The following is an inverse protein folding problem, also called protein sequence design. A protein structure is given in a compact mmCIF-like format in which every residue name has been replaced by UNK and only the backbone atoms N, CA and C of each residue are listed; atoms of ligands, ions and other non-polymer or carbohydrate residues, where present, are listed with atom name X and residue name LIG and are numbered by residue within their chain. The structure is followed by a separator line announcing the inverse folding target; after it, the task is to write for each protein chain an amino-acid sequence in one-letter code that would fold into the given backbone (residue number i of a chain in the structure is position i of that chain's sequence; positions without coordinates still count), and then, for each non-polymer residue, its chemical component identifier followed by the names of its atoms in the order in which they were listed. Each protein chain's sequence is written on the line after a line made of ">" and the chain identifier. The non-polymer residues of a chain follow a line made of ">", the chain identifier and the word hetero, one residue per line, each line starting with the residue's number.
data_IF_257141280581
#
_entry.id   IF_257141280581
#
_cell.length_a   1.000
_cell.length_b   1.000
_cell.length_c   1.000
_cell.angle_alpha   90.00
_cell.angle_beta   90.00
_cell.angle_gamma   90.00
#
_symmetry.space_group_name_H-M   'P 1'
#
loop_
_entity.id
_entity.type
_entity.pdbx_description
1 polymer ?
#
# COMPACT_ATOMS: atom_id res chain seq x y z
N UNK A 1 -3.72 -19.08 -16.56
CA UNK A 1 -4.12 -17.91 -15.46
C UNK A 1 -5.23 -17.41 -15.49
N UNK A 2 -6.41 -17.04 -14.65
CA UNK A 2 -7.67 -15.90 -15.00
C UNK A 2 -7.21 -14.89 -14.24
N UNK A 3 -7.39 -13.69 -15.27
CA UNK A 3 -6.77 -12.24 -14.85
C UNK A 3 -7.53 -12.25 -13.69
N UNK A 4 -7.13 -11.55 -12.37
CA UNK A 4 -7.55 -11.62 -10.90
C UNK A 4 -8.61 -10.02 -11.41
N UNK A 5 -9.72 -10.61 -10.69
CA UNK A 5 -11.00 -9.59 -10.80
C UNK A 5 -11.24 -8.75 -9.61
N UNK A 6 -10.32 -7.28 -10.39
CA UNK A 6 -10.27 -6.31 -9.23
C UNK A 6 -11.22 -6.00 -8.52
N UNK A 7 -12.26 -5.78 -9.57
CA UNK A 7 -13.71 -5.05 -8.81
C UNK A 7 -14.00 -5.94 -7.08
N UNK A 8 -13.89 -7.22 -7.69
CA UNK A 8 -14.47 -8.86 -6.68
C UNK A 8 -12.99 -8.24 -5.68
N UNK A 9 -11.61 -8.43 -5.79
CA UNK A 9 -10.68 -8.05 -4.98
C UNK A 9 -10.77 -7.18 -3.52
N UNK A 10 -11.23 -5.80 -4.32
CA UNK A 10 -11.78 -4.61 -2.98
C UNK A 10 -12.58 -4.94 -2.53
N UNK A 11 -13.97 -6.10 -3.17
CA UNK A 11 -15.09 -5.93 -2.54
C UNK A 11 -14.56 -6.80 -1.30
N UNK A 12 -13.99 -7.49 -1.36
CA UNK A 12 -13.37 -8.71 -1.01
C UNK A 12 -12.64 -8.34 0.62
N UNK A 13 -11.44 -7.28 -0.04
CA UNK A 13 -10.74 -6.27 1.27
C UNK A 13 -11.78 -5.40 1.62
N UNK A 14 -12.91 -4.53 1.35
CA UNK A 14 -13.63 -4.11 2.00
C UNK A 14 -14.55 -4.97 2.97
N UNK A 15 -15.03 -6.27 2.40
CA UNK A 15 -15.68 -6.76 3.92
C UNK A 15 -14.45 -7.50 4.46
N UNK A 16 -13.27 -7.50 4.63
CA UNK A 16 -12.34 -7.47 5.50
C UNK A 16 -12.38 -6.39 6.41
N UNK A 17 -12.17 -5.34 6.44
CA UNK A 17 -11.79 -4.08 6.50
C UNK A 17 -13.08 -4.09 7.66
N UNK A 18 -14.14 -4.27 7.14
CA UNK A 18 -16.05 -4.08 7.48
C UNK A 18 -15.35 -5.35 8.94
N UNK A 19 -15.74 -6.37 9.06
CA UNK A 19 -15.60 -7.76 9.54
C UNK A 19 -14.33 -7.15 10.98
N UNK A 20 -13.01 -6.88 10.15
CA UNK A 20 -12.47 -6.57 11.59
C UNK A 20 -12.63 -4.91 12.25
N UNK A 21 -12.95 -4.09 11.55
CA UNK A 21 -13.36 -2.90 12.00
C UNK A 21 -14.64 -3.25 13.29
N UNK A 22 -15.40 -4.42 13.15
CA UNK A 22 -16.43 -4.69 13.90
C UNK A 22 -16.33 -5.51 15.08
N UNK A 23 -15.07 -6.24 14.89
CA UNK A 23 -14.69 -7.47 15.86
C UNK A 23 -14.33 -6.66 17.00
N UNK A 24 -15.24 -7.76 18.12
CA UNK A 24 -14.81 -7.18 20.00
C UNK A 24 -13.61 -7.17 20.10
N UNK A 25 -12.62 -7.79 19.79
CA UNK A 25 -11.16 -7.72 20.11
C UNK A 25 -10.58 -6.31 19.03
N UNK A 26 -11.56 -5.85 18.46
CA UNK A 26 -10.36 -4.80 17.56
C UNK A 26 -10.94 -3.40 17.99
N UNK A 27 -10.43 -2.19 17.89
CA UNK A 27 -10.89 -0.78 18.37
C UNK A 27 -10.84 -0.24 17.43
N UNK A 28 -11.59 -0.70 16.04
CA UNK A 28 -12.66 -0.53 14.93
C UNK A 28 -11.63 0.11 14.21
N UNK A 29 -10.13 0.83 14.26
CA UNK A 29 -9.62 0.80 13.42
C UNK A 29 -8.61 -0.22 12.36
N UNK A 30 -8.90 0.08 11.01
CA UNK A 30 -8.16 -1.15 10.31
C UNK A 30 -7.36 0.08 9.18
N UNK A 31 -5.99 -0.59 9.29
CA UNK A 31 -4.67 -0.50 8.39
C UNK A 31 -4.61 -1.56 7.22
N UNK A 32 -4.53 -1.30 6.02
CA UNK A 32 -3.83 -2.32 4.74
C UNK A 32 -2.86 -2.24 4.65
N UNK A 33 -1.98 -2.95 3.99
CA UNK A 33 -1.07 -3.57 4.02
C UNK A 33 -0.87 -4.35 2.74
N UNK A 34 -0.13 -4.41 1.56
CA UNK A 34 0.18 -4.90 0.69
C UNK A 34 1.09 -5.00 -0.31
N UNK A 35 1.96 -6.04 -1.12
CA UNK A 35 3.00 -5.97 -2.01
C UNK A 35 2.82 -6.60 -3.22
N UNK A 36 3.65 -6.03 -4.14
CA UNK A 36 3.28 -6.20 -5.50
C UNK A 36 2.17 -5.84 -6.17
N UNK A 37 1.58 -6.39 -6.62
CA UNK A 37 -0.26 -6.79 -6.96
C UNK A 37 -1.43 -6.60 -5.65
N UNK A 38 -0.88 -6.49 -4.17
CA UNK A 38 -1.15 -6.41 -3.43
C UNK A 38 -0.92 -4.73 -3.01
N UNK A 39 0.15 -4.42 -3.22
CA UNK A 39 0.70 -2.57 -3.35
C UNK A 39 -0.09 -2.02 -4.08
N UNK A 40 -0.47 -2.59 -5.21
CA UNK A 40 -1.34 -1.72 -6.56
C UNK A 40 -3.07 -1.93 -5.88
N UNK A 41 -3.47 -3.18 -5.07
CA UNK A 41 -4.37 -3.33 -4.25
C UNK A 41 -4.62 -1.87 -3.57
N UNK A 42 -3.73 -1.93 -2.86
CA UNK A 42 -3.50 -1.11 -1.30
C UNK A 42 -3.86 0.06 -1.60
N UNK A 43 -3.35 0.62 -2.64
CA UNK A 43 -3.87 2.28 -3.27
C UNK A 43 -5.01 2.00 -3.71
N UNK A 44 -5.74 1.03 -4.70
CA UNK A 44 -6.98 1.30 -4.79
C UNK A 44 -7.76 0.89 -3.58
N UNK A 45 -7.58 0.28 -2.72
CA UNK A 45 -8.17 0.13 -1.47
C UNK A 45 -8.45 1.47 -1.09
N UNK A 46 -7.53 2.60 -1.11
CA UNK A 46 -7.39 3.40 -0.04
C UNK A 46 -8.55 4.54 -0.91
N UNK A 47 -8.68 4.29 -2.28
CA UNK A 47 -9.79 5.14 -3.17
C UNK A 47 -10.76 5.04 -3.01
N UNK A 48 -11.42 3.90 -2.62
CA UNK A 48 -12.91 2.88 -2.56
C UNK A 48 -13.42 2.54 -1.25
N UNK A 49 -12.43 2.91 -0.34
CA UNK A 49 -13.06 2.35 1.14
C UNK A 49 -12.45 3.28 2.09
N UNK A 50 -13.52 4.13 2.46
CA UNK A 50 -13.26 5.52 2.92
C UNK A 50 -12.74 4.98 4.70
N UNK A 51 -13.47 4.51 5.37
CA UNK A 51 -12.94 3.25 6.38
C UNK A 51 -11.68 3.13 7.08
N UNK A 52 -10.63 2.87 5.86
CA UNK A 52 -9.17 2.61 6.34
C UNK A 52 -8.86 3.67 7.21
N UNK A 53 -7.95 3.44 8.05
CA UNK A 53 -7.49 4.00 8.83
C UNK A 53 -5.56 4.71 8.51
N UNK A 54 -5.19 3.23 7.82
CA UNK A 54 -3.89 3.80 7.13
C UNK A 54 -3.95 2.59 5.91
N UNK A 55 -3.01 2.99 4.88
CA UNK A 55 -2.65 2.18 3.88
C UNK A 55 -1.19 1.98 3.42
N UNK A 56 -0.63 1.02 3.73
CA UNK A 56 0.98 0.58 3.71
C UNK A 56 1.14 -0.15 1.93
N UNK A 57 1.12 0.35 0.86
CA UNK A 57 1.73 -0.30 -0.27
C UNK A 57 3.21 -0.59 -0.51
N UNK A 58 3.73 -1.67 -1.01
CA UNK A 58 4.98 -2.24 -1.23
C UNK A 58 4.87 -2.26 -2.82
N UNK A 59 6.01 -1.66 -3.55
CA UNK A 59 6.43 -1.78 -4.79
C UNK A 59 5.58 -2.31 -5.89
N UNK A 60 3.91 -1.39 -5.99
CA UNK A 60 3.14 -2.17 -6.65
C UNK A 60 2.22 -0.44 -6.94
N UNK A 61 1.76 -0.05 -8.46
CA UNK A 61 1.44 0.62 -8.76
C UNK A 61 -0.22 0.31 -9.47
N UNK A 62 -1.43 0.80 -9.29
CA UNK A 62 -2.59 0.38 -9.88
C UNK A 62 -2.23 0.96 -11.21
N UNK A 63 -2.59 0.18 -12.08
CA UNK A 63 -3.75 0.28 -14.01
C UNK A 63 -4.92 -0.17 -14.23
N UNK A 64 -5.73 0.25 -14.42
CA UNK A 64 -5.45 1.67 -14.47
C UNK A 64 -5.65 2.51 -13.11
N UNK A 65 -5.02 3.78 -13.13
CA UNK A 65 -5.16 4.17 -11.33
C UNK A 65 -6.77 4.93 -11.36
N UNK A 66 -6.93 4.72 -9.83
CA UNK A 66 -7.73 4.55 -9.00
C UNK A 66 -8.41 6.31 -8.88
N UNK A 67 -9.82 6.75 -8.70
CA UNK A 67 -10.04 8.71 -8.52
C UNK A 67 -9.58 8.81 -6.90
N UNK A 68 -8.43 8.79 -7.23
CA UNK A 68 -7.30 9.48 -5.61
C UNK A 68 -8.20 10.58 -5.12
N UNK A 69 -9.16 11.29 -5.60
CA UNK A 69 -10.27 12.38 -4.51
C UNK A 69 -10.98 11.41 -3.85
N UNK A 70 -10.88 10.85 -3.34
CA UNK A 70 -11.59 9.56 -2.56
C UNK A 70 -10.70 9.45 -1.42
N UNK A 71 -9.74 9.38 -1.56
CA UNK A 71 -8.66 9.18 -0.78
C UNK A 71 -8.68 10.27 0.72
N UNK A 72 -8.86 9.44 2.22
CA UNK A 72 -8.64 9.59 3.25
C UNK A 72 -8.08 9.65 4.07
N UNK A 73 -7.34 8.42 4.27
CA UNK A 73 -6.44 7.88 4.97
C UNK A 73 -4.86 8.15 4.21
N UNK A 74 -4.04 8.48 5.59
CA UNK A 74 -2.62 8.59 5.47
C UNK A 74 -1.70 7.34 4.76
N UNK A 75 -1.15 7.58 3.58
CA UNK A 75 -0.60 6.60 3.29
C UNK A 75 1.12 6.72 3.27
N UNK A 76 1.80 5.35 3.51
CA UNK A 76 3.41 5.17 3.44
C UNK A 76 3.44 4.06 2.52
N UNK A 77 4.14 4.78 1.45
CA UNK A 77 4.62 3.62 0.81
C UNK A 77 6.07 3.73 0.37
N UNK A 78 6.34 2.53 -0.27
CA UNK A 78 7.27 1.49 -0.58
C UNK A 78 7.80 0.96 -1.37
N UNK A 79 9.15 1.73 -2.15
CA UNK A 79 9.12 1.27 -4.12
C UNK A 79 10.97 0.44 -3.92
N UNK A 80 11.55 0.37 -5.11
CA UNK A 80 12.47 -0.09 -5.20
C UNK A 80 13.47 0.99 -6.29
N UNK A 81 14.45 1.38 -6.41
CA UNK A 81 15.00 1.90 -6.94
C UNK A 81 15.52 2.04 -8.45
N UNK A 82 15.48 0.25 -8.44
CA UNK A 82 16.03 -0.36 -9.75
C UNK A 82 14.37 -1.15 -10.57
N UNK A 83 12.84 -1.12 -10.13
CA UNK A 83 11.81 -1.90 -9.76
C UNK A 83 11.69 -0.30 -11.81
N UNK A 84 11.36 -1.64 -12.69
CA UNK A 84 10.86 -1.36 -13.93
C UNK A 84 9.67 -1.50 -14.13
N UNK A 85 8.78 -2.22 -13.30
CA UNK A 85 7.17 -2.46 -13.52
C UNK A 85 6.60 -1.50 -12.55
N UNK A 86 6.94 -1.19 -11.34
CA UNK A 86 6.15 -0.16 -10.48
C UNK A 86 7.42 0.72 -9.91
N UNK A 87 7.63 1.64 -11.14
CA UNK A 87 8.69 2.58 -11.24
C UNK A 87 8.56 4.06 -9.74
N UNK A 88 9.80 4.16 -9.24
CA UNK A 88 9.77 5.27 -8.28
C UNK A 88 8.91 6.86 -8.96
N UNK A 89 9.49 6.75 -10.74
CA UNK A 89 8.36 8.05 -11.14
C UNK A 89 7.22 7.99 -11.05
N UNK A 90 6.08 6.68 -11.21
CA UNK A 90 5.12 6.19 -11.37
C UNK A 90 4.67 6.47 -9.97
N UNK A 91 5.08 5.85 -8.83
CA UNK A 91 5.10 6.21 -7.31
C UNK A 91 4.75 8.07 -7.30
N UNK A 92 5.79 8.77 -6.93
CA UNK A 92 6.01 10.19 -7.43
C UNK A 92 4.50 11.08 -8.24
N UNK A 93 4.65 10.21 -9.18
CA UNK A 93 2.99 10.77 -9.74
C UNK A 93 2.12 10.76 -8.82
N UNK A 94 1.66 9.28 -8.26
CA UNK A 94 0.38 9.29 -7.17
C UNK A 94 0.88 10.31 -6.16
N UNK A 95 1.95 10.39 -5.34
CA UNK A 95 2.35 11.72 -4.56
C UNK A 95 1.54 13.14 -4.58
N UNK A 96 1.96 13.43 -6.03
CA UNK A 96 1.48 14.54 -6.35
C UNK A 96 0.44 14.68 -6.76
N UNK A 97 -0.41 13.98 -7.17
CA UNK A 97 -2.09 13.76 -7.13
C UNK A 97 -2.53 13.86 -5.94
N UNK A 98 -1.71 12.76 -4.84
CA UNK A 98 -2.62 13.33 -3.42
C UNK A 98 -1.95 14.37 -2.73
N UNK A 99 -1.15 15.01 -3.25
CA UNK A 99 -0.23 16.41 -2.46
C UNK A 99 -1.64 17.51 -3.08
N UNK A 100 -1.34 17.51 -4.45
CA UNK A 100 -2.63 18.69 -5.18
C UNK A 100 -3.83 18.31 -4.46
N UNK A 101 -4.49 17.41 -3.91
CA UNK A 101 -6.05 16.95 -3.11
C UNK A 101 -5.70 17.65 -1.88
N UNK A 102 -4.16 18.31 -1.28
CA UNK A 102 -4.80 17.95 0.19
C UNK A 102 -4.20 16.50 0.99
N UNK A 103 -4.03 15.64 0.58
CA UNK A 103 -3.39 14.46 0.93
C UNK A 103 -2.40 14.10 1.15
N UNK A 104 -1.84 13.58 2.14
CA UNK A 104 -0.41 13.10 2.62
C UNK A 104 0.05 12.00 2.27
N UNK A 105 1.31 11.51 1.79
CA UNK A 105 1.56 10.24 1.27
C UNK A 105 3.29 10.12 1.46
N UNK A 106 3.60 9.62 2.62
CA UNK A 106 5.53 9.34 2.56
C UNK A 106 5.37 8.44 1.76
N UNK A 107 6.50 8.60 0.69
CA UNK A 107 7.71 8.01 -0.44
C UNK A 107 8.86 7.48 0.27
N UNK A 108 8.98 6.27 0.50
CA UNK A 108 10.31 5.67 0.49
C UNK A 108 11.02 4.99 -0.74
N UNK A 109 12.34 5.53 -1.14
CA UNK A 109 12.97 4.91 -2.65
C UNK A 109 13.73 3.81 -1.99
N UNK A 110 14.24 2.75 -2.36
CA UNK A 110 15.58 2.03 -1.52
C UNK A 110 15.93 1.66 -2.95
N UNK A 111 17.80 1.35 -2.44
CA UNK A 111 18.25 0.89 -3.80
C UNK A 111 18.25 -0.38 -3.80
N UNK A 112 17.11 -1.31 -4.34
CA UNK A 112 16.86 -2.32 -4.45
C UNK A 112 16.09 -2.61 -5.49
N UNK A 113 16.08 -4.14 -6.12
CA UNK A 113 14.92 -4.76 -7.20
C UNK A 113 13.24 -4.60 -6.65
N UNK A 114 12.55 -4.85 -7.05
CA UNK A 114 11.21 -5.34 -7.18
C UNK A 114 10.79 -6.50 -6.37
N UNK A 115 10.19 -6.42 -5.52
CA UNK A 115 9.73 -7.49 -4.36
C UNK A 115 10.74 -7.45 -3.57
N UNK A 116 11.75 -6.67 -3.46
CA UNK A 116 12.98 -7.00 -2.33
C UNK A 116 12.49 -7.20 -0.99
N UNK A 117 11.46 -6.99 -0.38
CA UNK A 117 11.17 -7.98 0.80
C UNK A 117 10.59 -9.14 0.86
N UNK A 118 10.24 -9.54 -0.58
CA UNK A 118 10.44 -11.36 -0.74
C UNK A 118 11.60 -11.74 0.22
N UNK A 119 11.37 -12.59 1.17
CA UNK A 119 12.29 -13.79 1.34
C UNK A 119 12.60 -14.91 0.65
N UNK A 120 11.48 -15.27 0.05
CA UNK A 120 11.67 -16.64 -0.31
C UNK A 120 12.25 -16.10 -1.97
N UNK A 121 12.83 -15.16 -2.15
CA UNK A 121 13.43 -14.58 -3.92
C UNK A 121 14.64 -14.29 -3.08
N UNK A 122 15.50 -14.52 -2.71
CA UNK A 122 17.27 -15.02 -2.71
C UNK A 122 17.54 -13.65 -3.32
N UNK A 123 17.04 -14.12 -4.78
CA UNK A 123 17.75 -13.42 -6.03
C UNK A 123 17.56 -11.50 -6.26
N UNK A 124 16.45 -11.06 -5.37
CA UNK A 124 15.55 -9.58 -5.13
C UNK A 124 15.90 -9.39 -3.77
N UNK A 125 15.72 -10.37 -2.89
CA UNK A 125 15.69 -9.80 -1.46
C UNK A 125 17.05 -9.30 -1.18
N UNK A 126 16.40 -7.84 -0.24
CA UNK A 126 17.19 -6.92 0.07
C UNK A 126 17.10 -6.89 1.99
N UNK A 127 17.78 -7.55 2.88
CA UNK A 127 17.32 -7.63 3.76
C UNK A 127 17.50 -6.69 4.73
N UNK A 128 18.48 -5.47 4.77
CA UNK A 128 18.51 -3.97 4.89
C UNK A 128 17.21 -3.11 4.20
N UNK A 129 17.04 -2.87 2.97
CA UNK A 129 16.00 -2.31 2.76
C UNK A 129 14.36 -2.99 3.37
N UNK A 130 14.25 -4.45 3.47
CA UNK A 130 12.96 -5.01 3.69
C UNK A 130 13.07 -4.82 5.27
N UNK A 131 14.13 -4.79 5.84
CA UNK A 131 14.15 -4.68 7.21
C UNK A 131 13.33 -3.10 7.53
N UNK A 132 14.06 -1.94 7.35
CA UNK A 132 13.41 -0.52 7.39
C UNK A 132 12.36 -0.24 7.23
N UNK A 133 11.64 -0.84 5.74
CA UNK A 133 10.65 -0.35 5.00
C UNK A 133 9.68 -1.60 6.27
N UNK A 134 9.90 -2.33 6.90
CA UNK A 134 9.11 -2.87 8.04
C UNK A 134 9.22 -2.06 9.25
N UNK A 135 10.02 -1.42 9.64
CA UNK A 135 9.91 -0.91 10.79
C UNK A 135 9.49 0.40 10.43
N UNK A 136 9.09 1.16 9.79
CA UNK A 136 8.68 2.30 8.94
C UNK A 136 7.06 2.18 8.95
N UNK A 137 6.82 0.81 8.68
CA UNK A 137 5.19 0.05 8.41
C UNK A 137 4.48 -0.05 10.00
N UNK A 138 5.33 -0.73 10.56
CA UNK A 138 5.16 -1.03 11.79
C UNK A 138 4.47 0.19 12.44
N UNK A 139 5.71 1.77 12.63
CA UNK A 139 5.61 3.01 13.17
C UNK A 139 4.44 3.47 12.43
N UNK A 140 4.51 3.40 11.46
CA UNK A 140 3.41 4.15 11.27
C UNK A 140 2.21 3.76 11.48
N UNK A 141 1.80 2.39 11.29
CA UNK A 141 0.64 1.47 11.51
C UNK A 141 0.44 2.12 13.18
N UNK A 142 1.24 2.03 14.17
CA UNK A 142 0.79 2.28 15.69
C UNK A 142 0.60 3.63 15.42
N UNK A 143 1.17 4.75 14.78
CA UNK A 143 0.56 6.20 14.95
C UNK A 143 -0.82 6.30 14.92
N UNK A 144 -1.10 5.65 13.73
CA UNK A 144 -2.57 5.73 12.82
C UNK A 144 -3.57 4.90 13.70
N UNK A 145 -3.38 3.23 14.34
CA UNK A 145 -4.17 2.46 14.53
C UNK A 145 -4.32 2.32 16.08
N UNK A 146 -3.07 3.61 17.13
CA UNK A 146 -3.49 3.41 18.42
C UNK A 146 -3.60 1.72 18.91
#
# INVERSE_FOLDING_TARGET
>A
MTELDKPRALEEIAGAVRFLSAHERSNGKVGVIGFCMGGALSFAAAATIPELAAVVPFYGVPSPAPDYSRVKAPILAHFAARDGWATPAAAEAIRKELTARGQSMELHVYDADHAFANDTRPEVYNADAAKIAWERSIEFLKQHLG
#
